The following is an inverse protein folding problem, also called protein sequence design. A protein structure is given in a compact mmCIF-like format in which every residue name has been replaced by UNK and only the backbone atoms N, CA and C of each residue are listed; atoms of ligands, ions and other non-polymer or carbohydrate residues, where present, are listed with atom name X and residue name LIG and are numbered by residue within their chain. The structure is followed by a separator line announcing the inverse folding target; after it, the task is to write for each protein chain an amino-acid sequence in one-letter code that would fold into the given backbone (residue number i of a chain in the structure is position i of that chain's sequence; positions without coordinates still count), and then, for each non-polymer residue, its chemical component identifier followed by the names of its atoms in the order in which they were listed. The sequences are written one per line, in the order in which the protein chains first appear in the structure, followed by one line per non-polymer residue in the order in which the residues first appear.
data_IF_604761676324
#
_entry.id   IF_604761676324
#
_cell.length_a   1.000
_cell.length_b   1.000
_cell.length_c   1.000
_cell.angle_alpha   90.00
_cell.angle_beta   90.00
_cell.angle_gamma   90.00
#
_symmetry.space_group_name_H-M   'P 1'
#
loop_
_entity.id
_entity.type
_entity.pdbx_description
1 polymer ?
#
# COMPACT_ATOMS: atom_id res chain seq x y z
N UNK A 1 10.35 12.33 -16.43
CA UNK A 1 8.68 11.12 -16.84
C UNK A 1 8.85 10.20 -15.65
N UNK A 2 10.17 9.50 -15.08
CA UNK A 2 9.97 8.41 -14.10
C UNK A 2 9.18 9.18 -12.72
N UNK A 3 9.42 10.04 -12.42
CA UNK A 3 8.86 10.72 -11.07
C UNK A 3 7.33 10.49 -11.31
N UNK A 4 6.55 11.14 -12.11
CA UNK A 4 5.40 11.68 -12.72
C UNK A 4 4.76 9.99 -12.15
N UNK A 5 5.34 8.92 -12.73
CA UNK A 5 5.00 7.41 -12.49
C UNK A 5 5.08 7.28 -11.10
N UNK A 6 6.28 7.90 -10.07
CA UNK A 6 6.27 7.25 -8.43
C UNK A 6 4.81 8.43 -8.06
N UNK A 7 4.59 8.84 -8.62
CA UNK A 7 3.22 9.74 -7.68
C UNK A 7 2.27 8.72 -7.23
N UNK A 8 0.97 7.89 -8.29
CA UNK A 8 0.80 6.92 -7.63
C UNK A 8 1.39 6.25 -6.84
N UNK A 9 2.12 5.55 -7.28
CA UNK A 9 3.25 4.74 -6.44
C UNK A 9 2.77 4.89 -4.96
N UNK A 10 3.65 6.49 -4.49
CA UNK A 10 3.53 6.89 -2.91
C UNK A 10 2.62 6.74 -2.54
N UNK A 11 1.50 7.62 -3.31
CA UNK A 11 0.06 7.73 -2.58
C UNK A 11 -1.02 6.31 -2.44
N UNK A 12 -0.74 5.43 -3.10
CA UNK A 12 -1.13 3.94 -2.83
C UNK A 12 -0.67 3.31 -1.50
N UNK A 13 0.87 4.30 -1.35
CA UNK A 13 1.92 3.23 -0.63
C UNK A 13 1.24 3.99 0.64
N UNK A 14 1.11 5.25 0.79
CA UNK A 14 0.93 6.37 1.91
C UNK A 14 -0.22 5.93 2.40
N UNK A 15 -1.96 5.15 1.81
CA UNK A 15 -2.89 5.62 1.87
C UNK A 15 -3.02 3.58 2.73
N UNK A 16 -1.80 2.85 2.33
CA UNK A 16 -1.39 1.57 3.03
C UNK A 16 -0.89 1.71 3.95
N UNK A 17 -0.08 2.37 4.20
CA UNK A 17 0.49 2.73 5.60
C UNK A 17 -0.24 3.09 6.56
N UNK A 18 -1.15 4.22 6.47
CA UNK A 18 -2.40 4.93 7.14
C UNK A 18 -3.02 3.91 7.94
N UNK A 19 -3.85 2.83 6.95
CA UNK A 19 -4.34 1.87 7.08
C UNK A 19 -3.54 0.80 8.35
N UNK A 20 -2.56 0.10 8.23
CA UNK A 20 -1.34 -0.33 8.90
C UNK A 20 -1.36 0.67 10.13
N UNK A 21 -1.51 1.67 10.16
CA UNK A 21 -0.91 2.58 11.84
C UNK A 21 -2.21 2.80 12.04
N UNK A 22 -3.31 2.89 11.73
CA UNK A 22 -4.48 2.75 11.99
C UNK A 22 -4.92 1.56 12.71
N UNK A 23 -5.10 0.50 12.48
CA UNK A 23 -4.73 -1.07 13.20
C UNK A 23 -4.19 -1.06 14.08
N UNK A 24 -2.82 -1.01 13.51
CA UNK A 24 -1.86 -1.13 15.00
C UNK A 24 -2.32 -0.23 16.05
N UNK A 25 -3.05 0.96 16.19
CA UNK A 25 -3.43 1.76 17.04
C UNK A 25 -3.93 1.13 17.90
N UNK A 26 -5.37 0.30 17.29
CA UNK A 26 -6.10 -0.10 17.42
C UNK A 26 -5.76 -1.56 18.52
N UNK A 27 -4.97 -1.99 17.79
CA UNK A 27 -4.52 -3.28 18.42
C UNK A 27 -3.32 -3.38 19.79
N UNK A 28 -3.21 -2.01 19.46
CA UNK A 28 -1.98 -1.35 20.86
C UNK A 28 -3.62 -1.01 22.03
N UNK A 29 -4.43 -0.21 21.74
CA UNK A 29 -5.66 0.05 22.61
C UNK A 29 -6.29 -0.94 23.01
N UNK A 30 -6.51 -2.37 22.72
CA UNK A 30 -7.24 -3.48 22.82
C UNK A 30 -8.74 -3.19 22.46
N UNK A 31 -9.05 -2.26 21.75
CA UNK A 31 -10.17 -2.07 21.19
C UNK A 31 -10.72 -3.29 20.54
N UNK A 32 -12.10 -3.34 20.31
CA UNK A 32 -12.50 -4.46 19.57
C UNK A 32 -12.74 -3.56 17.70
N UNK A 33 -12.02 -4.64 17.09
CA UNK A 33 -12.31 -3.81 16.02
C UNK A 33 -13.79 -4.06 15.36
N UNK A 34 -14.31 -3.06 14.83
CA UNK A 34 -15.59 -2.66 14.73
C UNK A 34 -15.55 -3.27 12.86
N UNK A 35 -16.49 -3.11 12.14
CA UNK A 35 -16.75 -3.61 10.83
C UNK A 35 -15.42 -2.71 9.56
N UNK A 36 -16.34 -1.44 10.47
CA UNK A 36 -15.61 -0.08 9.67
C UNK A 36 -14.00 -0.44 9.61
N UNK A 37 -13.56 -1.15 10.74
CA UNK A 37 -12.43 -1.08 10.62
C UNK A 37 -11.20 -1.76 10.12
N UNK A 38 -12.15 -3.05 9.75
CA UNK A 38 -11.62 -4.49 8.95
C UNK A 38 -12.08 -4.06 8.20
N UNK A 39 -12.59 -2.88 7.23
CA UNK A 39 -13.01 -2.60 6.04
C UNK A 39 -11.53 -1.65 5.56
N UNK A 40 -11.31 -0.62 6.91
CA UNK A 40 -10.21 0.37 6.04
C UNK A 40 -9.10 -1.04 5.93
N UNK A 41 -8.75 -1.61 6.75
CA UNK A 41 -7.83 -2.80 7.19
C UNK A 41 -7.52 -3.31 5.09
N UNK A 42 -8.81 -4.00 4.88
CA UNK A 42 -8.79 -4.27 3.81
C UNK A 42 -8.52 -3.60 2.42
N UNK A 43 -9.38 -2.38 2.64
CA UNK A 43 -8.41 -1.40 1.98
C UNK A 43 -7.35 -1.05 1.79
N UNK A 44 -6.55 -0.70 3.25
CA UNK A 44 -5.48 -0.37 3.33
C UNK A 44 -4.27 -1.58 2.50
N UNK A 45 -4.82 -2.78 2.55
CA UNK A 45 -4.06 -3.94 1.61
C UNK A 45 -4.70 -3.95 0.46
N UNK A 46 -5.16 -3.89 -0.17
CA UNK A 46 -5.52 -3.48 -1.47
C UNK A 46 -4.68 -2.33 -1.83
N UNK A 47 -4.38 -1.39 -1.33
CA UNK A 47 -3.55 -0.03 -1.93
C UNK A 47 -1.99 -0.91 -1.97
N UNK A 48 -1.46 -1.68 -1.04
CA UNK A 48 -0.76 -1.94 -0.60
C UNK A 48 -0.17 -2.86 -1.75
N UNK A 49 -0.90 -3.41 -2.15
CA UNK A 49 -0.86 -4.16 -3.40
C UNK A 49 -1.09 -3.81 -4.91
N UNK A 50 -1.82 -3.00 -4.63
CA UNK A 50 -1.57 -1.76 -6.13
C UNK A 50 -0.12 -1.33 -6.20
N UNK A 51 0.08 -0.22 -5.12
CA UNK A 51 1.38 0.05 -5.08
C UNK A 51 2.65 -1.07 -5.45
N UNK A 52 2.82 -2.02 -5.03
CA UNK A 52 3.22 -2.93 -5.40
C UNK A 52 3.42 -3.49 -6.57
N UNK A 53 2.25 -3.70 -7.45
CA UNK A 53 2.24 -3.89 -9.19
C UNK A 53 2.62 -3.23 -9.33
N UNK A 54 2.49 -1.26 -9.39
CA UNK A 54 2.78 -0.41 -10.24
C UNK A 54 3.54 -0.25 -9.96
N UNK A 55 4.90 -0.60 -8.60
CA UNK A 55 6.16 -0.41 -8.50
C UNK A 55 7.19 -1.61 -9.51
N UNK A 56 6.57 -2.50 -9.69
CA UNK A 56 7.11 -3.69 -10.42
C UNK A 56 6.96 -3.65 -11.61
N UNK A 57 6.00 -2.99 -12.52
CA UNK A 57 5.32 -2.68 -13.54
C UNK A 57 6.26 -1.24 -14.49
N UNK A 58 6.16 -0.37 -13.48
CA UNK A 58 6.53 1.21 -13.86
C UNK A 58 8.25 1.76 -13.49
N UNK A 59 8.06 0.84 -12.63
CA UNK A 59 9.89 1.00 -11.90
C UNK A 59 10.65 0.30 -12.63
N UNK A 60 10.25 -0.87 -12.15
CA UNK A 60 11.09 -2.34 -12.60
C UNK A 60 11.03 -2.66 -13.62
N UNK A 61 10.56 -1.96 -14.73
CA UNK A 61 10.73 -2.91 -16.10
C UNK A 61 12.36 -3.56 -16.42
N UNK A 62 13.27 -3.89 -15.81
CA UNK A 62 14.64 -3.31 -15.82
C UNK A 62 15.34 -4.63 -15.46
N UNK A 63 15.18 -5.93 -14.62
CA UNK A 63 15.71 -7.12 -14.99
C UNK A 63 15.18 -7.86 -16.12
N UNK A 64 15.91 -7.16 -17.71
CA UNK A 64 16.20 -7.84 -18.74
C UNK A 64 16.93 -9.09 -18.26
N UNK A 65 17.12 -10.14 -18.04
CA UNK A 65 18.12 -11.55 -18.27
C UNK A 65 18.93 -11.13 -19.34
N UNK A 66 20.27 -10.38 -19.27
CA UNK A 66 21.13 -10.34 -19.96
C UNK A 66 21.50 -11.22 -20.96
N UNK A 67 21.79 -11.63 -22.09
CA UNK A 67 21.91 -12.83 -22.99
C UNK A 67 23.39 -13.48 -22.84
#
# INVERSE_FOLDING_TARGET
MKILLWVPVVVFALLSLRAIAFVAYQGLNGTAFEDEEIIVAGIGLVCGWIAWVMYKTLIRPGKKPRP
#
